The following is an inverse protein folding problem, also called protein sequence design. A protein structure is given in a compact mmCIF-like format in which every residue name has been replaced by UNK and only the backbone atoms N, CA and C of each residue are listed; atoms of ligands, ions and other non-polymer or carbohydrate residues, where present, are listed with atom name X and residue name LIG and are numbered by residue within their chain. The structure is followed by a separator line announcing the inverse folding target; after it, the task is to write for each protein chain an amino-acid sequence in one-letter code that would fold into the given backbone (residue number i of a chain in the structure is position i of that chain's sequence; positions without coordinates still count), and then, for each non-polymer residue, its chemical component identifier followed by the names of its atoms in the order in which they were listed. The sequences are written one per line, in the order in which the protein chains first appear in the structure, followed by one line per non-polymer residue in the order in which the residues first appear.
data_IF_093937338758
#
_entry.id   IF_093937338758
#
_cell.length_a   1.000
_cell.length_b   1.000
_cell.length_c   1.000
_cell.angle_alpha   90.00
_cell.angle_beta   90.00
_cell.angle_gamma   90.00
#
_symmetry.space_group_name_H-M   'P 1'
#
loop_
_entity.id
_entity.type
_entity.pdbx_description
1 polymer ?
#
# COMPACT_ATOMS: atom_id res chain seq x y z
N UNK A 1 -4.06 -23.77 -18.84
CA UNK A 1 -3.72 -23.93 -17.61
C UNK A 1 -4.47 -23.79 -16.77
N UNK A 2 -4.77 -24.23 -15.20
CA UNK A 2 -5.30 -24.22 -13.94
C UNK A 2 -4.05 -23.12 -13.30
N UNK A 3 -4.34 -21.75 -13.19
CA UNK A 3 -3.78 -20.84 -12.38
C UNK A 3 -3.16 -21.83 -11.12
N UNK A 4 -2.12 -22.09 -10.26
CA UNK A 4 -2.02 -22.07 -9.24
C UNK A 4 -2.28 -21.46 -8.60
N UNK A 5 -3.17 -21.45 -7.39
CA UNK A 5 -3.38 -20.64 -6.40
C UNK A 5 -2.77 -20.31 -5.47
N UNK A 6 -1.94 -18.88 -5.30
CA UNK A 6 -1.24 -18.66 -4.44
C UNK A 6 -1.92 -17.16 -3.89
N UNK A 7 -2.07 -17.50 -2.21
CA UNK A 7 -2.34 -16.45 -1.21
C UNK A 7 -1.53 -15.66 -0.07
N UNK A 8 -1.63 -15.00 0.47
CA UNK A 8 -0.94 -14.65 1.29
C UNK A 8 -1.21 -13.90 2.69
N UNK A 9 -1.10 -14.81 3.78
CA UNK A 9 -1.22 -13.47 5.08
C UNK A 9 -0.18 -12.62 5.44
N UNK A 10 -0.11 -11.38 4.96
CA UNK A 10 0.33 -10.31 5.33
C UNK A 10 0.35 -9.24 6.34
N UNK A 11 0.62 -9.38 8.11
CA UNK A 11 0.46 -8.96 9.10
C UNK A 11 1.62 -7.73 9.65
N UNK A 12 1.23 -7.03 9.54
CA UNK A 12 2.36 -5.44 10.20
C UNK A 12 2.45 -5.82 11.47
N UNK A 13 3.57 -5.64 11.87
CA UNK A 13 4.43 -6.48 13.19
C UNK A 13 3.96 -5.10 14.37
N UNK A 14 3.04 -4.73 14.11
CA UNK A 14 2.63 -3.51 15.27
C UNK A 14 2.14 -3.79 16.65
N UNK A 15 1.81 -4.89 17.11
CA UNK A 15 1.39 -5.99 17.91
C UNK A 15 0.88 -6.87 18.13
N UNK A 16 0.43 -7.72 18.78
CA UNK A 16 0.17 -9.28 18.75
C UNK A 16 -1.22 -9.55 17.71
N UNK A 17 -1.19 -10.68 17.40
CA UNK A 17 -1.92 -11.73 16.44
C UNK A 17 -3.16 -11.50 16.79
N UNK A 18 -4.11 -10.35 17.23
CA UNK A 18 -5.81 -10.68 17.07
C UNK A 18 -6.59 -11.30 16.81
N UNK A 19 -7.71 -11.45 17.02
CA UNK A 19 -8.61 -12.65 16.54
C UNK A 19 -9.22 -12.49 14.85
N UNK A 20 -9.32 -10.68 14.24
CA UNK A 20 -9.21 -10.31 13.29
C UNK A 20 -8.74 -11.11 12.36
N UNK A 21 -6.99 -11.02 12.46
CA UNK A 21 -5.80 -11.58 11.75
C UNK A 21 -5.92 -12.41 11.93
N UNK A 22 -6.11 -13.52 13.06
CA UNK A 22 -6.26 -15.22 12.73
C UNK A 22 -7.03 -15.31 12.07
N UNK A 23 -8.27 -14.82 12.04
CA UNK A 23 -9.57 -15.01 11.00
C UNK A 23 -8.77 -15.27 9.63
N UNK A 24 -8.67 -14.07 9.10
CA UNK A 24 -7.69 -13.67 8.02
C UNK A 24 -7.15 -14.93 7.51
N UNK A 25 -5.96 -15.17 8.16
CA UNK A 25 -4.84 -16.21 7.98
C UNK A 25 -5.29 -17.40 8.01
N UNK A 26 -6.64 -17.82 8.83
CA UNK A 26 -7.36 -19.21 8.61
C UNK A 26 -8.12 -19.33 7.11
N UNK A 27 -8.69 -18.33 6.63
CA UNK A 27 -9.11 -18.24 5.24
C UNK A 27 -8.33 -18.86 4.40
N UNK A 28 -7.19 -17.32 4.38
CA UNK A 28 -5.89 -18.39 3.32
C UNK A 28 -5.98 -19.52 3.32
N UNK A 29 -5.62 -19.91 4.88
CA UNK A 29 -4.82 -21.33 5.05
C UNK A 29 -5.44 -22.52 3.99
N UNK A 30 -6.90 -22.35 4.85
CA UNK A 30 -7.73 -22.69 4.11
C UNK A 30 -8.22 -22.98 3.08
N UNK A 31 -7.77 -21.74 2.46
CA UNK A 31 -8.24 -21.81 0.74
C UNK A 31 -7.13 -22.75 -0.22
N UNK A 32 -5.96 -22.45 0.30
CA UNK A 32 -4.86 -23.07 -0.22
C UNK A 32 -4.61 -24.36 -0.12
N UNK A 33 -4.91 -24.61 0.77
CA UNK A 33 -5.15 -26.48 0.80
C UNK A 33 -6.67 -27.26 0.58
N UNK A 34 -7.72 -26.37 0.50
CA UNK A 34 -8.71 -26.76 -0.21
C UNK A 34 -8.81 -26.93 -2.11
N UNK A 35 -7.99 -25.56 -2.45
CA UNK A 35 -7.16 -25.39 -4.27
C UNK A 35 -6.50 -26.47 -3.97
N UNK A 36 -5.33 -27.19 -3.22
CA UNK A 36 -3.72 -27.28 -3.35
C UNK A 36 -2.93 -26.14 -3.97
N UNK A 37 -3.34 -24.96 -3.53
CA UNK A 37 -2.42 -23.67 -3.65
C UNK A 37 -1.69 -23.82 -2.57
N UNK A 38 -0.94 -21.93 -2.28
CA UNK A 38 0.33 -22.22 -1.37
C UNK A 38 -0.33 -20.83 -0.48
N UNK A 39 0.15 -20.78 0.76
CA UNK A 39 0.05 -19.69 1.68
C UNK A 39 1.17 -18.80 1.70
N UNK A 40 1.54 -17.21 1.29
CA UNK A 40 2.85 -16.62 2.25
C UNK A 40 2.95 -16.34 2.94
N UNK A 41 3.81 -16.22 4.12
CA UNK A 41 3.75 -15.58 5.23
C UNK A 41 4.65 -14.50 4.75
N UNK A 42 3.89 -13.21 4.70
CA UNK A 42 5.11 -11.91 4.78
C UNK A 42 4.60 -10.69 5.79
N UNK A 43 5.40 -10.69 6.32
CA UNK A 43 5.59 -9.36 7.73
C UNK A 43 5.86 -8.33 6.91
N UNK A 44 4.86 -7.04 7.26
CA UNK A 44 5.15 -5.84 6.59
C UNK A 44 5.61 -4.69 7.39
N UNK A 45 6.90 -4.77 7.56
CA UNK A 45 8.26 -4.34 8.82
C UNK A 45 8.12 -3.02 8.38
N UNK A 46 7.78 -2.22 7.13
CA UNK A 46 8.29 -0.90 6.90
C UNK A 46 8.21 0.23 7.53
N UNK A 47 7.26 0.32 8.98
CA UNK A 47 7.12 0.99 9.92
C UNK A 47 8.24 0.68 10.93
N UNK A 48 9.31 1.00 10.69
CA UNK A 48 10.59 0.64 11.56
C UNK A 48 10.43 1.62 13.31
N UNK A 49 9.65 2.03 13.86
CA UNK A 49 9.09 2.46 15.23
C UNK A 49 7.95 1.58 15.70
N UNK A 50 7.20 0.87 15.15
CA UNK A 50 6.44 0.14 15.61
C UNK A 50 6.59 -1.67 15.57
N UNK A 51 7.69 -1.62 14.26
CA UNK A 51 7.63 -3.42 13.91
C UNK A 51 8.61 -3.52 15.02
N UNK A 52 8.63 -4.71 16.43
CA UNK A 52 9.64 -5.24 16.92
C UNK A 52 9.39 -6.76 16.84
N UNK A 53 10.41 -7.15 16.78
CA UNK A 53 11.22 -8.74 17.01
C UNK A 53 10.18 -8.98 17.83
N UNK A 54 9.84 -8.74 19.15
CA UNK A 54 8.74 -9.23 19.80
C UNK A 54 7.50 -9.88 19.22
N UNK A 55 7.05 -8.10 18.68
CA UNK A 55 5.51 -8.43 17.47
C UNK A 55 5.94 -9.52 16.42
N UNK A 56 6.79 -9.29 15.86
CA UNK A 56 6.82 -10.81 15.34
C UNK A 56 6.74 -11.90 15.26
N UNK A 57 7.72 -12.08 16.79
CA UNK A 57 7.93 -13.37 17.30
C UNK A 57 6.14 -14.14 17.65
N UNK A 58 5.77 -12.68 18.26
CA UNK A 58 4.41 -13.01 18.81
C UNK A 58 3.44 -13.50 17.91
N UNK A 59 3.15 -12.85 16.40
CA UNK A 59 2.28 -13.34 15.51
C UNK A 59 2.95 -14.82 14.68
N UNK A 60 4.40 -14.93 14.46
CA UNK A 60 4.72 -16.41 14.12
C UNK A 60 4.14 -17.45 14.76
N UNK A 61 4.52 -17.28 16.28
CA UNK A 61 3.97 -17.93 17.55
C UNK A 61 2.62 -18.48 17.52
N UNK A 62 1.92 -17.00 17.51
CA UNK A 62 0.25 -17.43 17.25
C UNK A 62 -0.10 -18.22 16.06
N UNK A 63 0.12 -17.96 14.69
CA UNK A 63 -0.22 -19.14 13.84
C UNK A 63 0.46 -20.20 14.16
N UNK A 64 1.69 -20.78 14.54
CA UNK A 64 2.42 -21.56 14.79
C UNK A 64 0.92 -22.84 15.88
N UNK A 65 0.52 -21.70 16.55
CA UNK A 65 -0.21 -21.99 17.82
C UNK A 65 -1.71 -23.04 17.16
N UNK A 66 -1.83 -22.18 16.28
CA UNK A 66 -3.18 -22.42 15.18
C UNK A 66 -3.15 -23.21 14.63
N UNK A 67 -2.03 -24.22 14.28
CA UNK A 67 -1.29 -25.15 12.86
C UNK A 67 -1.85 -24.33 12.22
N UNK A 68 -1.73 -23.37 11.95
CA UNK A 68 -1.52 -22.39 10.44
C UNK A 68 0.13 -22.86 9.88
N UNK A 69 0.27 -23.50 8.78
CA UNK A 69 1.61 -23.32 8.23
C UNK A 69 1.57 -23.06 6.91
N UNK A 70 2.83 -21.87 6.57
CA UNK A 70 2.95 -21.85 5.06
C UNK A 70 4.13 -22.36 4.29
N UNK A 71 3.58 -22.28 3.36
CA UNK A 71 4.88 -22.69 2.12
C UNK A 71 5.79 -21.47 2.14
N UNK A 72 5.78 -20.46 1.78
CA UNK A 72 6.58 -19.47 1.67
C UNK A 72 7.04 -18.65 2.81
N UNK A 73 7.94 -18.32 3.07
CA UNK A 73 8.49 -16.74 3.65
C UNK A 73 8.51 -17.36 5.68
N UNK A 74 9.22 -16.55 6.11
CA UNK A 74 8.44 -15.11 6.04
C UNK A 74 9.41 -14.18 5.32
N UNK A 75 8.39 -13.70 4.57
CA UNK A 75 9.14 -12.52 4.00
C UNK A 75 9.51 -11.21 4.70
N UNK A 76 10.16 -10.18 4.55
CA UNK A 76 10.18 -9.44 5.13
C UNK A 76 9.60 -7.92 4.23
N UNK A 77 9.66 -7.20 4.22
CA UNK A 77 8.92 -6.44 3.08
C UNK A 77 10.20 -5.35 3.12
N UNK A 78 10.78 -5.28 3.77
CA UNK A 78 11.78 -4.13 4.56
C UNK A 78 13.20 -4.49 3.54
N UNK A 79 13.18 -5.58 3.15
CA UNK A 79 14.16 -6.43 2.19
C UNK A 79 13.63 -6.17 0.72
N UNK A 80 12.82 -5.72 0.77
CA UNK A 80 12.69 -5.32 -0.90
C UNK A 80 12.42 -3.76 -1.29
N UNK A 81 12.55 -3.08 -0.19
CA UNK A 81 12.34 -1.83 -0.69
C UNK A 81 12.70 -0.89 -1.99
N UNK A 82 13.95 -1.55 -2.57
CA UNK A 82 14.66 -1.13 -3.40
C UNK A 82 13.47 -1.22 -4.64
N UNK A 83 12.47 -2.67 -5.19
CA UNK A 83 12.11 -3.20 -6.00
C UNK A 83 10.76 -2.04 -5.88
N UNK A 84 10.15 -1.66 -4.56
CA UNK A 84 9.08 -0.63 -4.59
C UNK A 84 9.42 0.82 -4.96
N UNK A 85 11.02 1.24 -4.45
CA UNK A 85 11.46 2.04 -4.87
C UNK A 85 11.36 2.47 -6.77
N UNK A 86 11.49 1.47 -7.25
CA UNK A 86 12.25 1.44 -8.15
C UNK A 86 10.64 1.49 -9.38
N UNK A 87 9.24 0.76 -8.89
CA UNK A 87 8.29 0.81 -9.13
C UNK A 87 7.92 2.23 -9.00
N UNK A 88 7.84 3.09 -7.82
CA UNK A 88 7.78 4.39 -7.90
C UNK A 88 8.14 5.35 -8.73
N UNK A 89 9.65 4.77 -9.58
CA UNK A 89 10.26 5.73 -10.16
C UNK A 89 9.34 5.07 -11.93
N UNK A 90 9.08 3.94 -11.96
CA UNK A 90 8.17 3.60 -13.27
C UNK A 90 7.21 4.52 -13.59
N UNK A 91 6.83 4.82 -12.63
CA UNK A 91 5.23 5.45 -11.90
C UNK A 91 5.58 6.90 -12.85
N UNK A 92 5.99 7.29 -11.87
CA UNK A 92 7.18 9.19 -12.55
C UNK A 92 7.01 8.80 -13.89
N UNK A 93 7.84 8.45 -14.68
CA UNK A 93 8.34 7.89 -15.75
C UNK A 93 7.55 7.89 -16.33
N UNK A 94 6.34 7.11 -16.32
CA UNK A 94 4.92 7.34 -17.55
C UNK A 94 4.16 7.79 -16.98
N UNK A 95 4.34 8.58 -15.99
CA UNK A 95 3.31 10.03 -15.57
C UNK A 95 2.01 9.67 -15.10
N UNK A 96 1.88 8.29 -14.36
CA UNK A 96 0.77 7.32 -13.65
C UNK A 96 1.09 8.73 -11.98
N UNK A 97 2.46 9.12 -11.87
CA UNK A 97 2.89 9.60 -10.02
C UNK A 97 3.55 10.66 -10.68
N UNK A 98 3.21 11.58 -9.58
CA UNK A 98 3.77 13.10 -10.13
C UNK A 98 4.40 13.01 -8.45
N UNK A 99 5.77 13.77 -8.10
CA UNK A 99 6.13 14.41 -7.20
C UNK A 99 5.14 15.38 -6.33
N UNK A 100 5.14 15.90 -5.07
CA UNK A 100 4.17 16.79 -4.47
C UNK A 100 4.94 17.08 -3.31
N UNK A 101 5.61 18.50 -3.19
CA UNK A 101 6.58 19.51 -2.43
C UNK A 101 5.56 19.91 -1.27
N UNK A 102 3.97 19.79 -1.21
CA UNK A 102 3.55 20.29 0.08
C UNK A 102 4.08 20.28 1.22
N UNK A 103 3.92 20.94 2.23
CA UNK A 103 4.25 20.65 3.73
C UNK A 103 3.46 20.33 4.20
N UNK A 104 3.44 19.48 5.34
CA UNK A 104 3.06 19.08 6.40
C UNK A 104 1.76 19.96 7.02
N UNK A 105 2.32 21.36 7.22
CA UNK A 105 1.84 22.42 7.59
C UNK A 105 0.46 23.06 6.01
N UNK A 106 1.34 23.12 5.42
CA UNK A 106 0.04 23.68 4.39
C UNK A 106 -1.30 22.34 3.94
N UNK A 107 -0.83 21.36 3.98
CA UNK A 107 -1.98 20.05 4.09
C UNK A 107 -2.98 20.35 5.02
N UNK A 108 -2.38 20.97 6.04
CA UNK A 108 -2.90 21.13 7.49
C UNK A 108 -4.04 21.91 7.38
N UNK A 109 -3.58 23.47 6.58
CA UNK A 109 -4.26 24.35 6.62
C UNK A 109 -5.25 24.26 5.57
N UNK A 110 -5.15 23.82 4.52
CA UNK A 110 -5.58 23.61 3.50
C UNK A 110 -7.21 22.76 3.87
N UNK A 111 -6.94 21.65 5.12
CA UNK A 111 -8.04 20.79 5.63
C UNK A 111 -8.74 21.29 6.05
N UNK A 112 -8.44 22.19 7.38
CA UNK A 112 -9.23 23.13 7.94
C UNK A 112 -10.07 23.99 7.49
N UNK A 113 -9.61 24.72 6.09
CA UNK A 113 -10.00 25.70 5.30
C UNK A 113 -11.41 24.87 4.46
N UNK A 114 -11.13 23.68 4.14
CA UNK A 114 -11.92 22.58 3.48
C UNK A 114 -13.24 22.46 4.77
N UNK A 115 -12.45 22.21 6.16
CA UNK A 115 -13.85 21.76 7.11
C UNK A 115 -14.59 23.07 6.99
N UNK A 116 -14.19 24.42 7.28
CA UNK A 116 -14.60 25.52 7.46
C UNK A 116 -15.28 25.69 6.29
N UNK A 117 -15.12 25.64 4.90
CA UNK A 117 -15.98 25.56 3.61
C UNK A 117 -17.47 24.62 3.79
N UNK A 118 -17.24 23.41 4.33
CA UNK A 118 -18.11 22.21 3.79
C UNK A 118 -17.71 21.65 3.01
N UNK A 119 -16.25 21.65 2.43
CA UNK A 119 -15.63 20.98 1.50
C UNK A 119 -15.60 19.57 1.65
N UNK A 120 -15.46 19.00 0.47
CA UNK A 120 -14.39 17.26 0.75
C UNK A 120 -13.23 17.71 1.30
N UNK A 121 -13.01 16.63 2.17
CA UNK A 121 -11.25 16.80 2.58
C UNK A 121 -9.82 15.89 2.03
N UNK A 122 -10.44 15.57 0.59
CA UNK A 122 -9.44 15.25 -0.36
C UNK A 122 -7.90 16.39 -1.07
N UNK A 123 -7.21 15.17 -0.92
CA UNK A 123 -6.16 16.90 -1.65
C UNK A 123 -6.68 16.65 -2.49
N UNK A 124 -6.47 18.35 -3.11
CA UNK A 124 -6.68 18.95 -3.84
C UNK A 124 -5.81 19.61 -5.12
N UNK A 125 -4.69 18.33 -5.39
CA UNK A 125 -4.16 18.33 -6.73
C UNK A 125 -2.97 19.37 -6.82
N UNK A 126 -2.64 20.20 -6.14
CA UNK A 126 -1.56 21.33 -5.81
C UNK A 126 -0.49 21.46 -7.07
N UNK A 127 0.20 20.17 -6.48
CA UNK A 127 1.18 19.95 -7.51
C UNK A 127 1.07 18.81 -8.81
N UNK A 128 -0.01 18.56 -8.66
CA UNK A 128 -0.20 17.49 -10.03
C UNK A 128 0.14 18.19 -11.48
N UNK A 129 -0.10 19.42 -11.63
CA UNK A 129 0.24 20.37 -12.58
C UNK A 129 1.60 20.87 -12.84
N UNK A 130 2.51 20.78 -11.93
CA UNK A 130 4.00 21.35 -11.71
C UNK A 130 4.21 20.99 -13.00
N UNK A 131 5.14 22.19 -13.43
CA UNK A 131 6.14 21.90 -15.11
C UNK A 131 7.39 20.95 -15.13
N UNK A 132 7.85 20.79 -15.37
CA UNK A 132 9.38 20.57 -15.40
C UNK A 132 10.35 21.25 -14.67
N UNK A 133 10.01 22.36 -15.34
CA UNK A 133 10.98 23.58 -14.64
C UNK A 133 10.51 23.66 -13.16
N UNK A 134 9.02 23.89 -12.57
CA UNK A 134 9.09 24.13 -11.43
C UNK A 134 9.40 22.45 -10.30
N UNK A 135 8.92 21.53 -10.73
CA UNK A 135 9.93 20.33 -10.45
C UNK A 135 11.73 20.58 -10.00
N UNK A 136 12.25 21.03 -11.29
CA UNK A 136 13.49 20.98 -11.28
C UNK A 136 14.09 22.15 -9.97
N UNK A 137 13.73 23.00 -10.29
CA UNK A 137 13.58 24.28 -9.54
C UNK A 137 13.42 23.52 -7.86
N UNK A 138 12.36 23.18 -7.23
CA UNK A 138 12.08 22.57 -6.35
C UNK A 138 13.23 21.52 -5.84
N UNK A 139 13.49 20.88 -6.91
CA UNK A 139 14.56 19.67 -6.14
C UNK A 139 15.87 20.37 -6.09
N UNK A 140 16.09 21.13 -6.80
CA UNK A 140 17.52 21.86 -7.12
C UNK A 140 17.49 22.50 -5.62
N UNK A 141 16.66 23.33 -5.13
CA UNK A 141 16.31 23.84 -3.70
C UNK A 141 16.86 23.12 -2.41
N UNK A 142 16.36 21.42 -2.60
CA UNK A 142 16.09 20.52 -1.79
C UNK A 142 15.45 20.56 -1.15
N UNK A 143 13.99 21.01 -1.70
CA UNK A 143 12.39 21.03 -1.40
C UNK A 143 12.39 19.34 -1.14
N UNK A 144 11.96 19.16 -0.03
CA UNK A 144 11.58 17.44 0.71
C UNK A 144 10.26 17.21 0.23
N UNK A 145 9.74 15.98 -1.08
CA UNK A 145 8.95 15.94 -1.93
C UNK A 145 8.28 14.39 -1.19
N UNK A 146 6.64 14.22 -1.68
CA UNK A 146 5.86 12.84 -1.39
C UNK A 146 5.96 12.56 -3.18
N UNK A 147 5.99 11.22 -2.95
CA UNK A 147 5.32 10.99 -4.60
C UNK A 147 3.95 9.90 -4.26
N UNK A 148 2.78 10.90 -5.03
CA UNK A 148 1.56 10.46 -4.98
C UNK A 148 0.94 9.72 -6.32
N UNK A 149 -0.16 9.09 -6.34
CA UNK A 149 -0.72 8.42 -7.24
C UNK A 149 -1.42 9.45 -8.33
N UNK A 150 -1.32 9.10 -9.22
CA UNK A 150 -2.00 10.57 -10.19
C UNK A 150 -3.63 9.63 -10.78
N UNK A 151 -4.15 9.57 -9.78
CA UNK A 151 -5.43 9.36 -9.95
C UNK A 151 -6.42 9.94 -11.22
N UNK A 152 -7.27 9.15 -12.06
CA UNK A 152 -7.54 9.64 -13.23
C UNK A 152 -8.85 10.52 -13.11
N UNK A 153 -9.07 11.91 -13.83
CA UNK A 153 -10.11 12.73 -13.29
C UNK A 153 -11.55 12.92 -14.77
N UNK A 154 -12.42 13.14 -14.52
CA UNK A 154 -13.10 13.46 -15.02
C UNK A 154 -14.41 12.22 -14.46
N UNK A 155 -14.90 12.43 -15.83
CA UNK A 155 -16.23 10.96 -15.72
C UNK A 155 -15.87 9.53 -15.57
N UNK A 156 -15.83 8.48 -15.29
CA UNK A 156 -15.38 7.37 -14.86
C UNK A 156 -14.80 6.66 -13.81
N UNK A 157 -15.05 5.58 -13.82
CA UNK A 157 -14.94 4.88 -12.29
C UNK A 157 -14.08 3.45 -12.64
N UNK A 158 -13.50 3.17 -11.61
CA UNK A 158 -12.94 1.26 -11.46
C UNK A 158 -13.85 0.77 -10.48
N UNK A 159 -13.79 -0.56 -11.23
CA UNK A 159 -14.57 -1.68 -10.50
C UNK A 159 -14.16 -3.16 -10.45
N UNK A 160 -14.38 -3.94 -9.88
CA UNK A 160 -13.81 -5.11 -9.72
C UNK A 160 -14.80 -6.03 -9.21
N UNK A 161 -14.86 -7.04 -9.62
CA UNK A 161 -15.30 -8.34 -8.99
C UNK A 161 -14.64 -9.03 -7.57
N UNK A 162 -15.58 -8.64 -6.39
CA UNK A 162 -15.33 -9.15 -4.74
C UNK A 162 -15.78 -10.76 -4.83
N UNK A 163 -15.07 -11.44 -4.56
CA UNK A 163 -15.36 -12.63 -4.37
C UNK A 163 -16.90 -12.67 -3.14
N UNK A 164 -16.72 -12.29 -2.13
CA UNK A 164 -17.58 -11.91 -1.02
C UNK A 164 -18.88 -11.10 -1.39
N UNK A 165 -18.47 -9.94 -1.57
CA UNK A 165 -19.41 -8.44 -1.57
C UNK A 165 -19.87 -8.76 -3.12
N UNK A 166 -19.04 -9.29 -4.16
CA UNK A 166 -19.19 -9.02 -5.66
C UNK A 166 -19.18 -7.96 -6.05
N UNK A 167 -19.60 -7.29 -7.21
CA UNK A 167 -19.39 -5.91 -7.76
C UNK A 167 -18.98 -4.89 -7.35
N UNK A 168 -17.63 -4.19 -6.87
CA UNK A 168 -17.48 -3.08 -6.01
C UNK A 168 -17.41 -2.14 -7.07
N UNK A 169 -17.24 -0.96 -6.78
CA UNK A 169 -17.24 0.17 -7.88
C UNK A 169 -17.12 1.88 -7.38
N UNK A 170 -16.10 1.76 -7.48
CA UNK A 170 -15.89 3.33 -6.80
C UNK A 170 -15.41 4.85 -8.23
N UNK A 171 -16.28 5.77 -8.18
CA UNK A 171 -16.01 6.38 -9.26
C UNK A 171 -14.50 7.52 -8.94
N UNK A 172 -13.66 7.98 -9.94
CA UNK A 172 -12.35 8.49 -9.77
C UNK A 172 -12.65 9.67 -9.16
N UNK A 173 -13.55 10.46 -9.40
CA UNK A 173 -13.74 11.40 -8.21
C UNK A 173 -14.05 11.45 -6.59
N UNK A 174 -14.27 9.84 -6.57
CA UNK A 174 -14.61 9.53 -5.12
C UNK A 174 -12.39 8.94 -4.71
N UNK A 175 -11.67 9.26 -5.21
CA UNK A 175 -10.29 8.75 -4.78
C UNK A 175 -9.69 9.95 -5.09
N UNK A 176 -8.91 10.23 -3.93
CA UNK A 176 -8.04 11.08 -3.95
C UNK A 176 -6.15 10.57 -4.65
N UNK A 177 -5.52 12.05 -4.98
CA UNK A 177 -4.71 11.28 -5.35
C UNK A 177 -3.26 10.60 -3.92
N UNK A 178 -3.25 9.42 -3.79
CA UNK A 178 -2.49 9.26 -2.27
C UNK A 178 -1.13 9.11 -2.21
N UNK A 179 -0.85 9.51 -1.28
CA UNK A 179 0.90 8.94 -1.17
C UNK A 179 1.02 7.97 -1.17
N UNK A 180 2.32 7.27 -2.14
CA UNK A 180 2.55 5.86 -2.31
C UNK A 180 3.90 5.85 -1.91
N UNK A 181 4.95 7.39 -1.38
CA UNK A 181 6.08 7.65 -1.15
C UNK A 181 6.25 8.64 -0.13
N UNK A 182 6.33 8.37 0.69
CA UNK A 182 6.63 9.47 1.78
C UNK A 182 7.85 10.72 1.53
N UNK A 183 8.14 11.48 2.05
CA UNK A 183 9.07 12.79 2.27
C UNK A 183 10.36 11.72 2.34
N UNK A 184 10.23 11.51 3.21
CA UNK A 184 11.94 10.14 3.79
C UNK A 184 12.25 9.34 3.12
N UNK A 185 11.46 9.47 1.73
CA UNK A 185 12.14 8.02 0.54
C UNK A 185 11.65 6.62 1.17
N UNK A 186 10.67 6.54 2.43
CA UNK A 186 9.69 5.45 2.46
C UNK A 186 8.77 5.14 1.63
N UNK A 187 8.71 4.02 1.50
CA UNK A 187 7.27 3.77 0.52
C UNK A 187 6.33 3.68 1.29
N UNK A 188 4.89 3.19 1.20
CA UNK A 188 3.48 3.02 1.80
C UNK A 188 3.24 1.84 1.20
N UNK A 189 2.49 1.19 2.19
CA UNK A 189 1.88 -0.04 1.97
C UNK A 189 1.04 0.06 0.72
N UNK A 190 0.47 0.70 0.17
CA UNK A 190 -0.40 1.09 -1.02
C UNK A 190 0.12 0.00 -2.03
N UNK A 191 1.77 0.84 -2.17
CA UNK A 191 2.66 0.61 -3.12
C UNK A 191 3.58 -0.57 -2.98
N UNK A 192 3.99 -0.65 -1.52
CA UNK A 192 4.82 -1.90 -1.51
C UNK A 192 3.92 -3.44 -1.23
N UNK A 193 2.92 -3.33 -0.79
CA UNK A 193 1.87 -4.72 -0.99
C UNK A 193 1.59 -5.24 -2.61
N UNK A 194 0.98 -3.60 -3.45
CA UNK A 194 0.69 -4.14 -4.69
C UNK A 194 2.46 -4.67 -5.41
N UNK A 195 3.18 -4.36 -5.71
CA UNK A 195 4.53 -4.72 -5.79
C UNK A 195 4.89 -6.09 -5.19
N UNK A 196 4.67 -6.54 -4.19
CA UNK A 196 5.26 -7.89 -3.15
C UNK A 196 4.28 -9.00 -3.75
N UNK A 197 3.00 -8.45 -4.09
CA UNK A 197 2.03 -9.54 -4.67
C UNK A 197 1.88 -10.00 -6.07
N UNK A 198 2.41 -9.10 -6.70
CA UNK A 198 3.16 -9.09 -8.12
C UNK A 198 4.40 -9.65 -8.21
N UNK A 199 5.01 -9.53 -7.51
CA UNK A 199 6.64 -10.80 -7.09
C UNK A 199 6.20 -11.78 -7.25
N UNK A 200 5.32 -11.94 -6.17
CA UNK A 200 5.31 -13.52 -5.18
C UNK A 200 3.75 -14.32 -6.25
N UNK A 201 2.77 -13.62 -7.01
CA UNK A 201 2.21 -13.77 -7.85
C UNK A 201 0.70 -13.99 -7.11
N UNK A 202 0.25 -13.71 -6.38
CA UNK A 202 -0.86 -13.31 -5.51
C UNK A 202 -2.01 -13.42 -6.15
N UNK A 203 -2.89 -15.02 -6.43
CA UNK A 203 -4.30 -15.14 -6.74
C UNK A 203 -5.16 -14.60 -6.49
#
# INVERSE_FOLDING_TARGET
MKQDVIVRFAPSPTGYLHIGGARTAIFNWLFAQKTGGKLILRIEDTDAQRSTEESIKGIVDGLKWLGITWDEGPYFQTQFINEHLASARKLLESGHAYKCFCTIEELENKRQEALKQKKDLKYDGTCRQLTLDEVTEKETAGAPYTIRMKVPKGEGSISFEDIVYGTIEYRYEDIEDFVVVRSNGQPLYLLSNTVDDIRDRVT
#
